data_IF_653019310736
#
_entry.id   IF_653019310736
#
_cell.length_a   1.000
_cell.length_b   1.000
_cell.length_c   1.000
_cell.angle_alpha   90.00
_cell.angle_beta   90.00
_cell.angle_gamma   90.00
#
_symmetry.space_group_name_H-M   'P 1'
#
loop_
_entity.id
_entity.type
_entity.pdbx_description
1 polymer ?
#
# COMPACT_ATOMS: atom_id res chain seq x y z
N UNK A 1 -18.58 -4.68 -11.71
CA UNK A 1 -17.22 -5.04 -11.46
C UNK A 1 -16.60 -4.80 -13.30
N UNK A 2 -16.25 -3.38 -13.58
CA UNK A 2 -15.63 -2.83 -14.45
C UNK A 2 -14.63 -3.65 -15.18
N UNK A 3 -14.79 -4.23 -16.27
CA UNK A 3 -13.61 -5.30 -17.08
C UNK A 3 -12.27 -4.74 -17.01
N UNK A 4 -10.95 -5.27 -17.39
CA UNK A 4 -9.92 -4.74 -18.07
C UNK A 4 -10.45 -3.47 -19.23
N UNK A 5 -11.04 -4.57 -20.05
CA UNK A 5 -11.32 -3.60 -21.43
C UNK A 5 -11.94 -2.13 -21.36
N UNK A 6 -12.63 -1.97 -19.98
CA UNK A 6 -12.83 -0.52 -19.78
C UNK A 6 -12.37 0.20 -19.50
N UNK A 7 -10.50 0.17 -19.17
CA UNK A 7 -9.58 1.05 -18.96
C UNK A 7 -8.51 0.88 -20.15
N UNK A 8 -8.72 0.00 -21.02
CA UNK A 8 -8.36 0.13 -22.58
C UNK A 8 -6.85 -0.71 -22.70
N UNK A 9 -6.92 -1.80 -21.39
CA UNK A 9 -5.85 -2.83 -21.31
C UNK A 9 -6.14 -4.00 -22.65
N UNK A 10 -5.73 -4.49 -22.94
CA UNK A 10 -5.67 -6.24 -24.01
C UNK A 10 -6.77 -6.90 -23.14
N UNK A 11 -7.95 -7.59 -23.36
CA UNK A 11 -8.53 -8.31 -22.62
C UNK A 11 -7.90 -9.54 -22.07
N UNK A 12 -7.02 -10.34 -22.59
CA UNK A 12 -6.20 -11.10 -22.62
C UNK A 12 -4.83 -11.27 -22.15
N UNK A 13 -3.97 -9.95 -21.91
CA UNK A 13 -2.95 -9.84 -21.56
C UNK A 13 -2.55 -9.31 -20.47
N UNK A 14 -2.33 -10.14 -19.22
CA UNK A 14 -1.72 -8.63 -18.03
C UNK A 14 -0.95 -7.55 -17.81
N UNK A 15 -1.45 -6.57 -17.86
CA UNK A 15 -0.83 -5.26 -17.99
C UNK A 15 0.64 -5.87 -17.52
N UNK A 16 2.06 -5.15 -17.82
CA UNK A 16 3.15 -5.09 -17.10
C UNK A 16 3.23 -4.14 -15.65
N UNK A 17 3.78 -4.50 -14.72
CA UNK A 17 3.91 -3.78 -13.45
C UNK A 17 3.29 -1.83 -13.52
N UNK A 18 4.03 -1.75 -14.51
CA UNK A 18 4.45 -0.21 -14.82
C UNK A 18 3.59 0.12 -15.34
N UNK A 19 2.14 -0.59 -16.52
CA UNK A 19 1.22 -0.36 -16.95
C UNK A 19 -0.04 -0.30 -15.93
N UNK A 20 -0.09 -1.46 -14.70
CA UNK A 20 -0.45 -1.06 -13.77
C UNK A 20 -0.70 0.09 -12.84
N UNK A 21 0.56 0.48 -12.47
CA UNK A 21 0.72 2.00 -11.73
C UNK A 21 0.49 2.63 -12.62
N UNK A 22 0.47 2.91 -14.09
CA UNK A 22 -0.13 3.76 -14.88
C UNK A 22 -1.20 3.83 -15.19
N UNK A 23 -2.02 2.13 -15.17
CA UNK A 23 -3.99 2.22 -15.33
C UNK A 23 -4.11 2.87 -13.86
N UNK A 24 -3.70 3.10 -12.65
CA UNK A 24 -4.31 3.09 -11.27
C UNK A 24 -3.95 4.85 -11.14
N UNK A 25 -2.77 5.47 -11.61
CA UNK A 25 -2.88 6.62 -12.00
C UNK A 25 -3.59 7.56 -12.75
N UNK A 26 -3.71 6.97 -13.97
CA UNK A 26 -5.01 7.11 -14.92
C UNK A 26 -6.58 6.95 -14.21
N UNK A 27 -6.52 6.43 -13.91
CA UNK A 27 -8.25 5.89 -12.93
C UNK A 27 -7.67 7.20 -11.88
N UNK A 28 -6.85 7.69 -11.40
CA UNK A 28 -7.47 8.49 -10.46
C UNK A 28 -7.35 9.83 -11.39
N UNK A 29 -6.45 10.21 -12.47
CA UNK A 29 -6.93 11.43 -12.57
C UNK A 29 -7.85 11.36 -13.97
N UNK A 30 -8.79 10.10 -14.32
CA UNK A 30 -9.90 10.63 -15.01
C UNK A 30 -11.11 10.53 -14.72
N UNK A 31 -11.67 10.35 -13.58
CA UNK A 31 -13.06 10.44 -12.77
C UNK A 31 -13.31 10.32 -11.67
N UNK A 32 -13.35 11.08 -10.82
CA UNK A 32 -13.72 12.03 -9.63
C UNK A 32 -12.84 11.14 -8.50
N UNK A 33 -11.92 10.38 -8.81
CA UNK A 33 -10.84 9.96 -7.98
C UNK A 33 -9.72 10.68 -7.69
N UNK A 34 -9.12 10.80 -6.37
CA UNK A 34 -7.97 11.47 -6.07
C UNK A 34 -6.92 10.70 -5.58
N UNK A 35 -5.80 11.65 -5.42
CA UNK A 35 -4.77 10.95 -4.63
C UNK A 35 -4.63 11.51 -3.14
N UNK A 36 -4.73 10.20 -2.07
CA UNK A 36 -4.47 10.50 -0.97
C UNK A 36 -3.38 10.26 -0.03
N UNK A 37 -3.16 10.91 0.53
CA UNK A 37 -2.14 10.14 1.97
C UNK A 37 -2.69 9.66 3.08
N UNK A 38 -2.77 8.12 3.07
CA UNK A 38 -2.81 6.92 4.42
C UNK A 38 -2.22 7.30 5.26
N UNK A 39 -2.47 7.71 6.70
CA UNK A 39 -1.81 7.64 7.38
C UNK A 39 -1.48 6.50 8.28
N UNK A 40 -0.15 5.46 8.67
CA UNK A 40 0.35 4.34 9.07
C UNK A 40 1.16 4.57 9.65
N UNK A 41 1.61 4.35 11.36
CA UNK A 41 3.12 4.03 11.83
C UNK A 41 3.64 2.93 11.23
N UNK A 42 3.19 1.98 10.89
CA UNK A 42 3.74 0.46 10.17
C UNK A 42 2.89 -0.12 9.29
N UNK A 43 2.35 -1.46 8.58
CA UNK A 43 2.08 -2.28 8.35
C UNK A 43 2.79 -3.75 8.44
N UNK A 44 1.76 -4.58 8.12
CA UNK A 44 2.49 -6.16 9.00
C UNK A 44 2.72 -7.06 7.47
N UNK A 45 3.55 -7.59 7.33
CA UNK A 45 3.63 -9.11 6.48
C UNK A 45 3.90 -10.24 6.88
N UNK A 46 3.48 -11.41 6.07
CA UNK A 46 4.20 -12.69 6.70
C UNK A 46 4.98 -13.35 5.57
N UNK A 47 6.02 -14.03 6.57
CA UNK A 47 6.62 -14.98 5.69
C UNK A 47 6.46 -16.66 6.51
N UNK A 48 6.72 -17.74 5.50
CA UNK A 48 6.27 -18.95 6.04
C UNK A 48 7.84 -19.21 6.85
N UNK A 49 7.54 -19.82 8.00
CA UNK A 49 8.76 -20.26 9.01
C UNK A 49 8.93 -21.32 8.86
N UNK A 50 10.53 -21.44 8.36
CA UNK A 50 11.14 -22.69 7.69
C UNK A 50 11.23 -23.80 9.22
N UNK A 51 10.45 -23.59 10.32
CA UNK A 51 10.44 -24.31 11.32
C UNK A 51 9.23 -25.40 11.92
N UNK A 52 8.17 -24.50 11.53
CA UNK A 52 7.26 -25.43 11.42
C UNK A 52 6.32 -25.03 10.00
N UNK A 53 6.26 -24.32 9.08
CA UNK A 53 5.57 -24.02 8.41
C UNK A 53 4.53 -23.04 8.44
N UNK A 54 4.55 -22.46 9.71
CA UNK A 54 3.19 -21.43 9.94
C UNK A 54 3.73 -19.92 9.63
N UNK A 55 2.87 -18.94 9.14
CA UNK A 55 2.76 -17.61 9.08
C UNK A 55 3.46 -16.65 10.21
N UNK A 56 4.80 -16.50 9.98
CA UNK A 56 5.43 -15.55 11.04
C UNK A 56 5.31 -14.46 10.77
N UNK A 57 4.81 -12.86 11.34
CA UNK A 57 4.59 -11.49 10.94
C UNK A 57 5.99 -11.06 11.16
N UNK A 58 5.78 -9.42 10.44
CA UNK A 58 6.94 -8.94 10.38
C UNK A 58 6.32 -7.36 10.45
N UNK A 59 6.41 -6.51 11.60
CA UNK A 59 6.91 -5.12 12.39
C UNK A 59 7.57 -4.94 11.01
N UNK A 60 6.81 -3.66 9.83
CA UNK A 60 7.60 -3.36 8.93
C UNK A 60 7.16 -1.33 8.73
N UNK A 61 7.70 -0.52 9.07
CA UNK A 61 7.74 0.81 9.40
C UNK A 61 9.00 1.24 9.49
N UNK A 62 8.76 3.07 9.08
CA UNK A 62 9.80 3.96 8.77
C UNK A 62 10.00 4.52 9.97
N UNK A 63 11.52 5.04 10.30
CA UNK A 63 11.95 5.61 11.65
C UNK A 63 11.73 7.25 10.89
N UNK A 64 11.68 7.69 9.81
CA UNK A 64 11.73 8.78 8.96
C UNK A 64 10.17 9.33 9.87
N UNK A 65 10.15 10.78 9.23
CA UNK A 65 8.70 11.50 10.44
C UNK A 65 7.63 11.40 9.51
N UNK A 66 7.69 10.59 8.36
CA UNK A 66 6.56 10.80 7.57
C UNK A 66 6.01 9.28 7.20
N UNK A 67 4.73 9.31 8.15
CA UNK A 67 3.84 7.85 8.37
C UNK A 67 2.97 7.64 6.89
N UNK A 68 3.12 7.92 5.49
CA UNK A 68 1.87 8.25 5.04
C UNK A 68 2.73 7.32 3.99
N UNK A 69 1.29 6.54 3.27
CA UNK A 69 1.16 5.82 2.33
C UNK A 69 0.09 6.50 1.03
N UNK A 70 0.81 6.38 0.22
CA UNK A 70 0.09 6.32 -1.28
C UNK A 70 -0.88 5.67 -1.45
N UNK A 71 -2.32 6.45 -1.35
CA UNK A 71 -3.27 5.79 -1.97
C UNK A 71 -4.57 6.20 -2.75
N UNK A 72 -5.45 5.92 -3.07
CA UNK A 72 -6.28 6.41 -4.15
C UNK A 72 -7.41 6.49 -3.45
N UNK A 73 -8.53 7.69 -3.73
CA UNK A 73 -10.03 7.43 -2.83
C UNK A 73 -10.75 7.92 -3.76
N UNK A 74 -11.83 7.12 -3.71
CA UNK A 74 -12.98 7.12 -4.76
C UNK A 74 -15.05 7.59 -3.92
N UNK A 75 -15.61 8.45 -4.23
CA UNK A 75 -16.95 7.63 -3.72
C UNK A 75 -17.82 6.99 -4.91
N UNK A 76 -18.34 6.00 -4.38
CA UNK A 76 -19.04 5.07 -5.11
C UNK A 76 -20.71 5.52 -4.66
N UNK A 77 -21.45 6.08 -5.83
CA UNK A 77 -23.22 6.63 -5.40
C UNK A 77 -23.49 5.80 -5.60
N UNK A 78 -23.79 4.43 -6.40
CA UNK A 78 -24.48 3.04 -5.91
C UNK A 78 -24.58 2.62 -4.37
N UNK A 79 -23.35 2.69 -3.83
CA UNK A 79 -23.47 2.13 -2.66
C UNK A 79 -23.63 3.24 -1.16
N UNK A 80 -23.05 4.21 -2.00
CA UNK A 80 -23.57 5.91 -0.82
C UNK A 80 -22.36 6.05 0.30
N UNK A 81 -20.87 5.35 -0.52
CA UNK A 81 -19.87 4.78 0.05
C UNK A 81 -18.64 5.31 -0.22
N UNK A 82 -17.81 6.39 0.66
CA UNK A 82 -16.49 6.35 -0.42
C UNK A 82 -15.41 5.58 0.76
N UNK A 83 -14.23 5.11 -0.23
CA UNK A 83 -13.55 4.27 0.09
C UNK A 83 -12.06 4.32 -0.72
N UNK A 84 -11.07 3.65 0.04
CA UNK A 84 -9.82 4.26 -0.58
C UNK A 84 -8.90 2.63 -0.84
N UNK A 85 -8.12 3.02 -1.37
CA UNK A 85 -7.25 1.84 -1.87
C UNK A 85 -5.63 2.44 -1.45
N UNK A 86 -4.84 1.33 -1.18
CA UNK A 86 -3.14 1.86 -0.98
C UNK A 86 -2.37 1.28 -1.87
N UNK A 87 -2.16 2.55 -2.77
CA UNK A 87 -1.01 2.07 -3.82
C UNK A 87 0.47 1.09 -3.80
N UNK A 88 0.14 -0.05 -4.33
CA UNK A 88 1.58 -0.99 -3.81
C UNK A 88 2.70 -0.93 -5.04
N UNK A 89 3.71 -1.25 -5.33
CA UNK A 89 4.90 -1.20 -5.83
C UNK A 89 5.40 -2.46 -5.75
N UNK A 90 6.76 -2.83 -6.71
CA UNK A 90 7.80 -4.21 -6.92
C UNK A 90 8.48 -4.00 -4.99
N UNK A 91 8.58 -4.50 -3.95
CA UNK A 91 9.68 -4.37 -3.40
C UNK A 91 10.65 -4.33 -3.17
N UNK A 92 11.56 -3.28 -2.88
CA UNK A 92 13.24 -3.04 -2.72
C UNK A 92 13.56 -2.82 -1.46
N UNK A 93 14.90 -2.99 -1.66
CA UNK A 93 15.63 -3.61 -0.02
C UNK A 93 15.39 -2.13 0.53
N UNK A 94 14.82 -2.56 1.50
CA UNK A 94 15.02 -3.83 2.63
C UNK A 94 14.65 -4.94 2.77
N UNK A 95 13.25 -4.51 1.92
CA UNK A 95 11.37 -5.48 2.29
C UNK A 95 11.50 -6.60 1.22
N UNK A 96 12.47 -6.34 0.30
CA UNK A 96 12.19 -7.80 -0.88
C UNK A 96 13.00 -8.87 -0.47
N UNK A 97 13.41 -8.82 0.95
CA UNK A 97 13.52 -10.18 1.57
C UNK A 97 12.52 -10.78 2.67
N UNK A 98 11.24 -10.13 2.32
CA UNK A 98 9.75 -10.10 2.94
C UNK A 98 9.05 -10.78 2.42
N UNK A 99 8.33 -9.47 1.06
CA UNK A 99 7.81 -10.16 0.35
C UNK A 99 7.75 -9.09 -0.57
N UNK A 100 7.22 -9.62 -1.76
CA UNK A 100 7.56 -9.06 -3.64
C UNK A 100 7.15 -7.99 -3.87
N UNK A 101 5.93 -7.63 -2.95
CA UNK A 101 5.29 -6.33 -3.15
C UNK A 101 5.29 -5.71 -1.48
N UNK A 102 5.58 -3.92 -1.85
CA UNK A 102 5.31 -3.02 -0.81
C UNK A 102 4.41 -2.18 -0.62
N UNK A 103 3.68 -0.96 0.29
CA UNK A 103 2.94 -0.29 0.27
C UNK A 103 3.92 1.17 -0.41
N UNK A 104 3.72 1.51 -1.35
CA UNK A 104 4.57 2.86 -2.19
C UNK A 104 4.32 3.82 -0.50
N UNK A 105 5.10 4.65 -0.16
CA UNK A 105 5.86 5.69 0.46
C UNK A 105 6.43 7.02 -0.02
N UNK A 106 5.79 7.41 -0.81
CA UNK A 106 5.97 9.20 -1.54
C UNK A 106 6.67 9.99 -0.77
N UNK A 107 8.01 10.48 -1.69
CA UNK A 107 8.63 11.55 -0.79
C UNK A 107 7.71 12.67 -0.41
N UNK A 108 7.96 13.42 0.59
CA UNK A 108 7.32 14.64 1.03
C UNK A 108 6.97 15.62 0.12
N UNK A 109 8.13 15.83 -0.93
CA UNK A 109 8.24 16.85 -1.88
C UNK A 109 7.43 16.83 -2.52
N UNK A 110 6.59 15.78 -2.70
CA UNK A 110 5.70 16.03 -4.20
C UNK A 110 4.41 15.29 -3.52
N UNK A 111 4.31 15.29 -1.96
CA UNK A 111 3.04 15.11 -1.68
C UNK A 111 1.64 16.36 -1.93
N UNK A 112 1.88 17.57 -2.53
CA UNK A 112 1.25 18.61 -2.68
C UNK A 112 0.72 18.64 -4.32
N UNK A 113 1.78 17.87 -4.95
CA UNK A 113 1.29 17.46 -6.54
C UNK A 113 0.49 15.58 -6.52
N UNK A 114 0.55 15.11 -5.46
CA UNK A 114 0.06 14.07 -5.26
C UNK A 114 -1.66 14.64 -5.11
N UNK A 115 -1.77 15.16 -4.16
CA UNK A 115 -3.29 15.69 -3.38
C UNK A 115 -3.85 16.54 -4.08
N UNK A 116 -3.07 17.02 -5.30
CA UNK A 116 -3.62 18.00 -6.60
C UNK A 116 -4.37 17.67 -7.30
N UNK A 117 -5.65 18.61 -7.06
CA UNK A 117 -7.04 17.98 -7.80
C UNK A 117 -6.76 18.09 -9.46
N UNK A 118 -6.10 18.70 -9.75
CA UNK A 118 -5.59 19.63 -10.74
C UNK A 118 -4.46 18.90 -11.55
N UNK A 119 -3.39 18.45 -10.26
CA UNK A 119 -2.45 17.55 -11.51
C UNK A 119 -2.65 16.87 -12.27
N UNK A 120 -1.61 16.86 -13.72
CA UNK A 120 -2.52 16.43 -14.96
C UNK A 120 -1.85 14.49 -14.51
N UNK A 121 -2.35 13.87 -15.02
CA UNK A 121 -2.26 12.40 -14.89
C UNK A 121 -0.50 12.05 -15.67
N UNK A 122 0.05 12.36 -16.37
CA UNK A 122 0.97 12.49 -16.59
C UNK A 122 2.17 12.58 -15.45
N UNK A 123 1.57 13.81 -15.02
CA UNK A 123 2.78 14.13 -13.64
C UNK A 123 2.55 13.02 -12.30
N UNK A 124 1.51 12.32 -12.03
CA UNK A 124 1.37 11.29 -11.35
C UNK A 124 2.45 10.54 -11.20
N UNK A 125 1.92 9.98 -12.77
CA UNK A 125 2.86 8.85 -13.24
C UNK A 125 4.55 8.83 -12.62
N UNK A 126 5.26 9.81 -13.18
CA UNK A 126 6.25 11.00 -12.58
C UNK A 126 6.42 10.62 -11.37
N UNK A 127 5.64 11.23 -10.84
CA UNK A 127 5.95 11.28 -8.99
C UNK A 127 6.00 10.18 -8.51
N UNK A 128 5.53 9.17 -8.92
CA UNK A 128 5.13 7.55 -8.24
C UNK A 128 6.77 7.16 -8.22
N UNK A 129 7.53 7.58 -8.94
CA UNK A 129 8.92 6.86 -9.34
C UNK A 129 9.85 7.51 -7.80
N UNK A 130 9.56 8.16 -7.19
CA UNK A 130 9.92 8.88 -6.23
C UNK A 130 9.66 8.54 -4.67
N UNK A 131 9.77 6.98 -4.61
CA UNK A 131 9.70 6.36 -2.95
C UNK A 131 10.84 6.82 -1.87
N UNK A 132 10.71 6.85 -0.82
CA UNK A 132 11.13 6.73 0.08
C UNK A 132 11.22 5.93 1.09
N UNK A 133 11.51 4.33 0.81
CA UNK A 133 11.43 3.07 1.06
C UNK A 133 12.78 2.46 1.54
N UNK A 134 13.92 2.88 0.90
CA UNK A 134 14.61 2.70 1.56
C UNK A 134 15.15 2.69 2.92
N UNK A 135 14.30 3.49 3.49
CA UNK A 135 13.94 3.62 5.04
C UNK A 135 13.00 3.26 5.78
N UNK A 136 12.46 1.94 5.30
CA UNK A 136 12.08 1.03 6.18
C UNK A 136 12.70 0.14 6.89
N UNK A 137 12.22 -0.23 7.53
CA UNK A 137 12.73 -1.21 8.81
C UNK A 137 12.10 -1.90 9.22
N UNK A 138 12.54 -3.20 9.88
CA UNK A 138 11.82 -4.50 10.30
C UNK A 138 11.98 -4.99 11.36
N UNK A 139 10.79 -5.72 12.08
CA UNK A 139 11.76 -6.97 13.20
C UNK A 139 10.15 -7.62 13.23
N UNK A 140 10.24 -8.73 14.05
CA UNK A 140 9.62 -10.24 13.83
C UNK A 140 8.84 -9.53 15.19
N UNK A 141 7.48 -9.55 14.93
CA UNK A 141 6.52 -9.81 16.32
C UNK A 141 5.57 -11.31 16.38
N UNK A 142 4.86 -11.07 17.06
CA UNK A 142 4.38 -12.11 17.38
C UNK A 142 3.05 -12.39 17.18
N UNK A 143 2.81 -13.84 16.65
CA UNK A 143 2.23 -14.18 15.67
C UNK A 143 0.62 -14.13 15.72
N UNK A 144 0.45 -13.41 17.32
CA UNK A 144 -1.18 -13.15 17.92
C UNK A 144 -1.87 -11.98 16.71
N UNK A 145 -0.83 -11.18 16.50
CA UNK A 145 -1.10 -9.92 14.94
C UNK A 145 -1.80 -10.68 13.88
N UNK A 146 -2.04 -12.24 13.68
CA UNK A 146 -2.78 -12.71 12.85
C UNK A 146 -4.41 -12.89 12.73
N UNK A 147 -4.76 -12.69 13.90
CA UNK A 147 -6.00 -12.88 14.76
C UNK A 147 -6.40 -11.34 14.61
N UNK A 148 -7.57 -11.42 14.10
CA UNK A 148 -8.63 -10.32 14.29
C UNK A 148 -9.28 -10.16 15.29
N UNK A 149 -9.59 -11.11 16.15
CA UNK A 149 -9.74 -11.17 17.56
C UNK A 149 -9.87 -12.13 18.61
N UNK A 150 -9.30 -11.90 19.88
CA UNK A 150 -9.30 -13.17 20.56
C UNK A 150 -10.51 -13.36 21.56
N UNK A 151 -10.70 -14.26 21.54
CA UNK A 151 -12.43 -14.45 23.13
C UNK A 151 -13.45 -13.94 22.75
N UNK A 152 -13.57 -13.46 21.23
CA UNK A 152 -14.61 -12.23 20.71
C UNK A 152 -14.31 -11.11 21.35
N UNK A 153 -13.19 -10.58 21.82
CA UNK A 153 -12.53 -9.26 21.80
C UNK A 153 -11.95 -9.22 21.01
N UNK A 154 -12.03 -7.68 19.80
CA UNK A 154 -11.20 -7.17 18.88
C UNK A 154 -9.54 -7.17 19.63
N UNK A 155 -8.73 -7.83 18.61
CA UNK A 155 -7.18 -7.77 19.10
C UNK A 155 -6.62 -6.64 18.42
N UNK A 156 -6.67 -5.74 19.46
CA UNK A 156 -6.00 -4.15 19.00
C UNK A 156 -5.65 -3.65 20.44
N UNK A 157 -4.20 -4.05 20.66
CA UNK A 157 -3.58 -3.78 21.60
C UNK A 157 -2.11 -3.26 21.12
N UNK A 158 -1.48 -2.38 22.10
CA UNK A 158 0.31 -1.88 21.85
C UNK A 158 0.97 -3.29 22.12
N UNK A 159 0.86 -4.22 22.24
CA UNK A 159 1.75 -4.97 22.47
C UNK A 159 1.88 -5.80 20.97
N UNK A 160 0.97 -5.83 20.16
CA UNK A 160 1.31 -6.27 18.46
C UNK A 160 2.27 -5.77 17.74
N UNK A 161 2.66 -4.67 18.36
CA UNK A 161 3.90 -4.38 17.52
C UNK A 161 5.77 -4.51 18.28
N UNK A 162 5.18 -5.20 19.54
CA UNK A 162 6.26 -5.41 20.23
C UNK A 162 7.35 -6.70 19.88
N UNK A 163 8.19 -6.76 19.57
CA UNK A 163 9.48 -7.68 19.45
C UNK A 163 9.50 -8.91 19.88
N UNK A 164 9.31 -9.86 19.19
CA UNK A 164 9.21 -11.87 19.15
C UNK A 164 10.91 -11.78 19.28
N UNK A 165 10.90 -12.75 20.03
CA UNK A 165 12.57 -13.67 20.40
C UNK A 165 12.53 -14.11 18.91
#
# INVERSE_FOLDING_TARGET
MERWDDMGFPPDEEPSEEEYVAAEAWWAGRQGCGGRLIPADAYYEWTKSPADGDKDPWHIFSQVTHHFRSGLWAYNSNLDATSCTIITEPSAAPVNQIHDRQPLMLDPAYHDTWLGPKTPARDLKDILSHDIDRHLQFYRVWREVSAAAINKQLNDHASLVEPSP
#
